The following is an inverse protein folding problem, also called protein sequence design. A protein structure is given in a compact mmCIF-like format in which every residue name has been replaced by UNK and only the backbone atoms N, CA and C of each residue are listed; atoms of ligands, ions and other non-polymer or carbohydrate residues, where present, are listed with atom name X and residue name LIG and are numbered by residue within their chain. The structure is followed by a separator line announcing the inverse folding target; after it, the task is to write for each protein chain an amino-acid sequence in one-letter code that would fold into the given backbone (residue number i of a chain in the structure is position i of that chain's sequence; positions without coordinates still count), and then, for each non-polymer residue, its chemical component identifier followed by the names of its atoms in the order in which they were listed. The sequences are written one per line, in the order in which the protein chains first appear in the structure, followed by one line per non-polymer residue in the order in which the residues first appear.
data_IF_333765835411
#
_entry.id   IF_333765835411
#
_cell.length_a   1.000
_cell.length_b   1.000
_cell.length_c   1.000
_cell.angle_alpha   90.00
_cell.angle_beta   90.00
_cell.angle_gamma   90.00
#
_symmetry.space_group_name_H-M   'P 1'
#
loop_
_entity.id
_entity.type
_entity.pdbx_description
1 polymer ?
#
# COMPACT_ATOMS: atom_id res chain seq x y z
N UNK A 1 4.84 16.49 -26.84
CA UNK A 1 6.22 15.02 -26.64
C UNK A 1 6.18 15.31 -24.90
N UNK A 2 5.73 14.64 -24.26
CA UNK A 2 5.49 14.38 -22.67
C UNK A 2 7.07 13.73 -22.22
N UNK A 3 7.74 14.12 -21.51
CA UNK A 3 8.97 13.76 -20.87
C UNK A 3 8.56 12.55 -20.13
N UNK A 4 8.78 11.17 -20.01
CA UNK A 4 8.52 10.10 -19.25
C UNK A 4 10.02 10.74 -18.40
N UNK A 5 9.01 10.69 -16.91
CA UNK A 5 10.38 10.79 -15.91
C UNK A 5 11.43 9.77 -15.45
N UNK A 6 12.36 10.14 -15.20
CA UNK A 6 13.20 9.18 -14.60
C UNK A 6 12.97 8.18 -13.98
N UNK A 7 13.27 6.82 -13.50
CA UNK A 7 13.37 6.47 -12.40
C UNK A 7 13.68 7.09 -11.09
N UNK A 8 15.20 7.63 -10.80
CA UNK A 8 14.99 8.61 -10.16
C UNK A 8 14.37 9.90 -8.98
N UNK A 9 13.55 10.18 -10.49
CA UNK A 9 12.83 11.41 -10.05
C UNK A 9 11.45 10.99 -9.58
N UNK A 10 11.03 9.66 -9.81
CA UNK A 10 9.84 8.82 -9.13
C UNK A 10 9.94 8.16 -7.91
N UNK A 11 10.93 7.47 -7.33
CA UNK A 11 11.56 7.53 -6.23
C UNK A 11 11.60 8.29 -5.06
N UNK A 12 12.05 9.71 -5.52
CA UNK A 12 12.13 10.91 -5.12
C UNK A 12 11.26 11.58 -4.57
N UNK A 13 9.66 11.53 -5.55
CA UNK A 13 8.46 11.92 -5.23
C UNK A 13 7.96 11.09 -4.24
N UNK A 14 8.11 9.66 -4.24
CA UNK A 14 7.54 8.78 -3.39
C UNK A 14 7.84 9.13 -1.94
N UNK A 15 9.49 9.31 -2.41
CA UNK A 15 10.32 9.50 -0.88
C UNK A 15 9.77 10.95 -0.35
N UNK A 16 9.68 11.67 -0.75
CA UNK A 16 8.89 13.38 -0.65
C UNK A 16 7.80 13.20 0.00
N UNK A 17 7.10 12.15 -0.68
CA UNK A 17 5.02 12.15 -0.59
C UNK A 17 5.20 11.30 1.26
N UNK A 18 5.96 10.27 1.08
CA UNK A 18 6.33 9.66 2.10
C UNK A 18 6.46 10.79 3.34
N UNK A 19 7.77 11.24 3.52
CA UNK A 19 7.76 12.36 4.30
C UNK A 19 6.97 13.51 5.06
N UNK A 20 6.07 14.17 3.38
CA UNK A 20 5.50 15.05 4.34
C UNK A 20 3.95 14.46 4.74
N UNK A 21 3.51 13.22 4.37
CA UNK A 21 2.08 12.86 4.74
C UNK A 21 1.97 11.65 5.85
N UNK A 22 3.25 11.80 7.15
CA UNK A 22 3.20 10.61 8.31
C UNK A 22 2.94 9.54 7.91
N UNK A 23 4.27 8.84 6.80
CA UNK A 23 3.80 7.50 6.28
C UNK A 23 4.64 6.43 7.10
N UNK A 24 4.02 5.51 7.34
CA UNK A 24 5.18 4.26 7.94
C UNK A 24 4.80 2.99 7.11
N UNK A 25 5.80 2.52 7.29
CA UNK A 25 5.87 1.06 6.41
C UNK A 25 4.69 0.21 7.39
N UNK A 26 3.91 -0.40 6.60
CA UNK A 26 2.26 -0.94 6.98
C UNK A 26 3.00 -2.16 8.16
N UNK A 27 3.66 -2.87 7.69
CA UNK A 27 3.74 -4.12 8.83
C UNK A 27 4.46 -3.73 10.38
N UNK A 28 5.53 -2.69 10.04
CA UNK A 28 5.68 -2.17 11.18
C UNK A 28 4.91 -1.14 12.38
N UNK A 29 3.90 -0.25 11.52
CA UNK A 29 2.31 0.17 11.84
C UNK A 29 1.45 -0.53 12.42
N UNK A 30 1.45 -1.87 11.80
CA UNK A 30 0.10 -2.65 12.07
C UNK A 30 0.95 -3.20 13.33
N UNK A 31 1.84 -3.67 13.66
CA UNK A 31 2.50 -4.53 14.33
C UNK A 31 3.18 -3.29 16.17
N UNK A 32 3.26 -2.22 15.71
CA UNK A 32 4.24 -1.58 17.04
C UNK A 32 3.07 -1.44 18.39
N UNK A 33 1.59 -1.45 18.19
CA UNK A 33 0.85 -1.13 19.04
C UNK A 33 0.26 -2.47 19.69
N UNK A 34 0.21 -2.52 21.04
CA UNK A 34 -0.48 -3.75 21.92
C UNK A 34 -1.66 -3.46 22.04
N UNK A 35 -2.30 -1.97 22.33
CA UNK A 35 -3.20 -1.86 23.06
C UNK A 35 -3.86 -1.05 22.36
N UNK A 36 -3.38 -0.31 21.20
CA UNK A 36 -4.23 0.76 20.04
C UNK A 36 -4.28 -0.35 19.08
N UNK A 37 -5.86 -0.80 18.47
CA UNK A 37 -6.42 -1.09 17.46
C UNK A 37 -5.66 -0.41 16.22
N UNK A 38 -4.95 -1.25 15.07
CA UNK A 38 -4.37 -0.72 13.87
C UNK A 38 -5.19 -1.79 12.61
N UNK A 39 -6.16 -1.14 11.74
CA UNK A 39 -6.72 -1.71 10.92
C UNK A 39 -6.38 -0.53 9.17
N UNK A 40 -6.76 -1.75 8.28
CA UNK A 40 -7.01 -1.21 7.02
C UNK A 40 -8.23 -0.93 6.17
N UNK A 41 -8.39 -0.02 6.27
CA UNK A 41 -9.92 0.22 5.32
C UNK A 41 -11.11 -0.27 6.11
N UNK A 42 -11.42 -1.04 5.52
CA UNK A 42 -13.27 -1.50 5.88
C UNK A 42 -12.54 -2.91 6.85
N UNK A 43 -11.37 -3.15 7.35
CA UNK A 43 -11.00 -4.09 8.29
C UNK A 43 -11.25 -4.00 9.57
N UNK A 44 -12.65 -5.09 10.30
CA UNK A 44 -12.36 -4.65 11.64
C UNK A 44 -11.74 -5.38 12.64
N UNK A 45 -10.89 -6.21 12.00
CA UNK A 45 -9.69 -7.41 12.70
C UNK A 45 -8.37 -6.97 12.04
N UNK A 46 -7.44 -6.19 13.25
CA UNK A 46 -6.04 -6.26 12.94
C UNK A 46 -5.12 -7.38 12.02
N UNK A 47 -5.74 -8.76 12.10
CA UNK A 47 -5.28 -9.84 11.48
C UNK A 47 -5.29 -9.95 10.32
N UNK A 48 -6.35 -9.34 9.82
CA UNK A 48 -6.77 -9.35 8.14
C UNK A 48 -6.22 -8.54 7.62
N UNK A 49 -5.62 -7.03 8.45
CA UNK A 49 -4.59 -5.74 7.35
C UNK A 49 -3.55 -6.66 7.48
N UNK A 50 -2.91 -7.56 8.69
CA UNK A 50 -1.98 -8.01 8.71
C UNK A 50 -1.72 -9.13 7.31
N UNK A 51 -2.70 -10.16 7.50
CA UNK A 51 -2.45 -11.51 6.13
C UNK A 51 -2.76 -10.29 5.12
N UNK A 52 -3.26 -9.46 4.84
CA UNK A 52 -3.23 -8.77 3.34
C UNK A 52 -1.80 -8.48 3.15
N UNK A 53 -1.12 -7.25 3.91
CA UNK A 53 -0.05 -6.84 3.99
C UNK A 53 1.11 -8.34 3.76
N UNK A 54 0.84 -9.10 4.86
CA UNK A 54 1.86 -9.70 4.16
C UNK A 54 1.59 -10.84 3.11
N UNK A 55 0.27 -10.42 2.50
CA UNK A 55 0.42 -11.56 1.29
C UNK A 55 0.71 -10.43 0.10
N UNK A 56 1.42 -9.55 0.25
CA UNK A 56 1.69 -8.20 -0.87
C UNK A 56 3.35 -8.61 -0.84
N UNK A 57 3.87 -8.95 0.17
CA UNK A 57 5.43 -8.93 0.69
C UNK A 57 5.60 -10.47 -0.40
N UNK A 58 4.34 -11.67 0.54
CA UNK A 58 4.69 -13.00 -0.31
C UNK A 58 4.69 -13.18 -1.93
N UNK A 59 3.94 -12.16 -2.13
CA UNK A 59 4.00 -12.05 -3.78
C UNK A 59 5.36 -11.23 -4.36
N UNK A 60 5.97 -10.70 -3.53
CA UNK A 60 7.32 -9.66 -3.96
C UNK A 60 7.09 -8.54 -3.66
N UNK A 61 6.60 -7.37 -3.11
CA UNK A 61 6.30 -6.24 -2.84
C UNK A 61 7.78 -5.88 -2.19
N UNK A 62 8.11 -4.53 -2.62
CA UNK A 62 9.89 -3.88 -1.96
C UNK A 62 9.39 -3.67 -0.82
N UNK A 63 8.14 -2.87 -0.36
CA UNK A 63 8.02 -1.97 0.29
C UNK A 63 6.32 -1.55 0.26
N UNK A 64 5.23 -1.67 1.84
CA UNK A 64 4.62 -0.86 1.81
C UNK A 64 4.33 -0.16 2.86
N UNK A 65 3.83 0.88 2.12
CA UNK A 65 3.54 2.24 2.92
C UNK A 65 1.88 2.25 3.62
N UNK A 66 1.77 2.48 4.44
CA UNK A 66 0.65 2.92 5.27
C UNK A 66 0.62 4.78 5.11
N UNK A 67 -0.03 5.54 4.91
CA UNK A 67 -0.23 6.74 5.15
C UNK A 67 -1.62 7.48 5.25
N UNK A 68 -1.80 8.73 5.76
CA UNK A 68 -3.14 9.47 6.22
C UNK A 68 -4.10 8.58 7.23
N UNK A 69 -2.98 8.20 8.31
CA UNK A 69 -4.28 7.61 9.27
C UNK A 69 -5.33 8.82 10.15
N UNK A 70 -6.17 8.08 10.12
CA UNK A 70 -7.35 8.57 10.70
C UNK A 70 -6.75 7.97 12.09
N UNK A 71 -7.41 8.78 13.63
CA UNK A 71 -6.91 9.03 15.04
C UNK A 71 -8.38 8.80 15.11
N UNK A 72 -8.82 7.74 16.09
CA UNK A 72 -10.10 7.80 16.71
C UNK A 72 -9.97 7.36 18.16
N UNK A 73 -8.84 7.88 18.93
CA UNK A 73 -8.16 7.58 20.00
C UNK A 73 -8.11 6.91 20.63
N UNK A 74 -9.56 6.21 21.83
CA UNK A 74 -9.56 4.99 22.18
C UNK A 74 -9.75 3.48 20.93
N UNK A 75 -10.24 4.64 20.30
CA UNK A 75 -11.29 2.97 19.49
C UNK A 75 -10.09 2.45 18.25
N UNK A 76 -8.69 2.96 18.56
CA UNK A 76 -7.87 3.01 17.53
C UNK A 76 -7.38 3.46 16.16
N UNK A 77 -6.35 3.52 15.28
CA UNK A 77 -6.41 4.08 13.88
C UNK A 77 -6.47 2.99 12.64
N UNK A 78 -7.40 3.89 11.67
CA UNK A 78 -7.15 3.63 10.51
C UNK A 78 -6.64 3.68 9.30
N UNK A 79 -5.87 3.41 8.35
CA UNK A 79 -6.24 4.14 7.00
C UNK A 79 -6.52 3.01 5.70
N UNK A 80 -7.75 3.52 5.13
CA UNK A 80 -7.86 2.98 3.94
C UNK A 80 -7.05 3.02 2.20
N UNK A 81 -5.40 3.60 2.81
CA UNK A 81 -4.74 4.00 1.88
C UNK A 81 -2.97 3.41 1.70
N UNK A 82 -2.48 2.91 0.78
CA UNK A 82 -1.12 2.41 0.35
C UNK A 82 -0.72 2.65 -0.84
N UNK A 83 0.69 2.36 -0.84
CA UNK A 83 1.95 3.18 -1.80
C UNK A 83 2.63 2.03 -1.72
N UNK A 84 2.48 0.58 -2.52
CA UNK A 84 3.35 -0.48 -2.97
C UNK A 84 4.56 -0.26 -3.58
N UNK A 85 5.30 -0.67 -3.43
CA UNK A 85 6.57 0.13 -4.48
C UNK A 85 7.41 -1.80 -4.63
N UNK A 86 6.79 -1.89 -5.86
CA UNK A 86 7.34 -2.88 -7.09
C UNK A 86 8.51 -3.37 -7.50
N UNK A 87 8.70 -4.71 -6.94
CA UNK A 87 10.14 -5.25 -8.19
C UNK A 87 10.45 -5.17 -9.56
N UNK A 88 11.54 -5.47 -9.37
CA UNK A 88 11.90 -5.23 -11.45
C UNK A 88 11.38 -6.55 -11.86
N UNK A 89 11.14 -7.84 -10.89
CA UNK A 89 10.37 -8.67 -11.49
C UNK A 89 9.38 -8.68 -12.23
N UNK A 90 8.83 -9.32 -12.91
CA UNK A 90 7.78 -9.06 -14.12
C UNK A 90 7.01 -10.21 -13.47
N UNK A 91 7.48 -11.65 -12.76
CA UNK A 91 7.05 -12.42 -12.48
C UNK A 91 5.66 -12.18 -11.16
N UNK A 92 6.77 -11.14 -10.13
CA UNK A 92 6.12 -10.64 -8.72
C UNK A 92 5.41 -9.57 -8.78
N UNK A 93 5.79 -8.82 -10.12
CA UNK A 93 4.73 -7.72 -10.20
C UNK A 93 3.58 -8.16 -11.05
N UNK A 94 3.11 -8.83 -11.77
CA UNK A 94 2.14 -9.03 -12.26
C UNK A 94 0.88 -10.37 -10.70
N UNK A 95 1.53 -10.70 -9.78
CA UNK A 95 0.98 -11.22 -8.80
C UNK A 95 0.78 -10.17 -7.84
N UNK A 96 1.19 -9.13 -7.54
CA UNK A 96 1.12 -7.63 -6.98
C UNK A 96 -0.28 -6.96 -7.63
N UNK A 97 0.30 -7.08 -9.00
CA UNK A 97 -1.04 -6.60 -9.22
C UNK A 97 -2.51 -7.48 -9.91
N UNK A 98 -2.22 -8.33 -9.59
CA UNK A 98 -3.81 -9.37 -9.51
C UNK A 98 -4.39 -8.99 -8.10
N UNK A 99 -3.51 -9.21 -7.07
CA UNK A 99 -4.02 -8.89 -5.66
C UNK A 99 -4.82 -7.35 -5.63
N UNK A 100 -4.15 -6.22 -6.01
CA UNK A 100 -4.66 -4.88 -6.32
C UNK A 100 -5.58 -4.76 -6.97
N UNK A 101 -5.69 -5.64 -8.68
CA UNK A 101 -7.05 -5.95 -9.01
C UNK A 101 -8.16 -6.52 -8.54
N UNK A 102 -7.75 -7.44 -7.88
CA UNK A 102 -8.96 -8.07 -6.92
C UNK A 102 -9.72 -7.22 -6.20
N UNK A 103 -8.60 -6.75 -5.32
CA UNK A 103 -9.10 -5.46 -4.39
C UNK A 103 -9.99 -4.25 -4.87
N UNK A 104 -9.55 -3.54 -6.42
CA UNK A 104 -10.13 -2.45 -7.13
C UNK A 104 -11.71 -3.16 -7.84
N UNK A 105 -11.17 -4.56 -8.21
CA UNK A 105 -12.98 -4.97 -8.88
C UNK A 105 -13.66 -5.22 -7.34
N UNK A 106 -13.64 -5.36 -6.50
CA UNK A 106 -14.70 -5.54 -5.57
C UNK A 106 -14.84 -4.38 -4.89
N UNK A 107 -13.90 -3.23 -5.17
CA UNK A 107 -14.76 -1.84 -4.83
C UNK A 107 -15.41 -0.94 -6.35
N UNK A 108 -15.25 -1.90 -7.53
CA UNK A 108 -15.98 -1.42 -8.12
C UNK A 108 -15.53 -0.66 -9.45
N UNK A 109 -13.56 -0.94 -9.28
CA UNK A 109 -12.89 -0.14 -10.00
C UNK A 109 -12.32 -0.94 -11.10
N UNK A 110 -11.78 -0.69 -11.73
CA UNK A 110 -11.11 -1.50 -12.95
C UNK A 110 -9.12 -1.63 -12.66
N UNK A 111 -8.58 -3.19 -12.56
CA UNK A 111 -7.57 -3.18 -12.41
C UNK A 111 -6.41 -2.34 -13.37
N UNK A 112 -5.43 -1.85 -11.76
CA UNK A 112 -4.47 -1.04 -13.10
C UNK A 112 -3.94 -2.06 -14.00
N UNK A 113 -3.12 -1.40 -15.27
CA UNK A 113 -2.13 -2.52 -16.21
C UNK A 113 -0.51 -2.35 -15.88
N UNK A 114 0.06 -3.07 -15.97
CA UNK A 114 1.48 -3.00 -15.64
C UNK A 114 1.96 -2.08 -17.05
N UNK A 115 2.28 -1.18 -16.79
CA UNK A 115 2.86 -0.05 -17.33
C UNK A 115 4.52 0.24 -17.67
N UNK A 116 5.11 -1.17 -16.29
CA UNK A 116 6.61 -0.76 -15.78
C UNK A 116 6.52 0.67 -14.73
N UNK A 117 5.61 0.92 -14.06
CA UNK A 117 5.16 1.61 -12.82
C UNK A 117 6.46 0.93 -11.56
N UNK A 118 6.74 2.30 -11.07
CA UNK A 118 7.13 1.36 -9.67
C UNK A 118 6.71 1.57 -8.33
N UNK A 119 6.33 2.11 -8.75
CA UNK A 119 4.79 1.88 -7.24
C UNK A 119 3.36 2.02 -7.68
N UNK A 120 2.70 1.60 -6.83
CA UNK A 120 1.28 1.77 -7.57
C UNK A 120 0.28 1.76 -5.94
N UNK A 121 -0.48 3.31 -6.00
CA UNK A 121 -1.44 3.83 -4.82
C UNK A 121 -2.09 3.18 -4.99
N UNK A 122 -3.14 2.13 -3.91
CA UNK A 122 -4.40 1.47 -3.89
C UNK A 122 -5.13 2.58 -2.84
N UNK A 123 -6.62 2.54 -2.80
CA UNK A 123 -7.61 2.63 -2.05
C UNK A 123 -8.38 0.86 -1.47
N UNK A 124 -8.37 1.12 -0.26
CA UNK A 124 -9.15 0.04 0.45
C UNK A 124 -10.53 0.20 0.85
N UNK A 125 -11.19 1.79 0.73
CA UNK A 125 -12.24 1.76 1.11
C UNK A 125 -12.97 3.04 0.26
#
# INVERSE_FOLDING_TARGET
MEKKKSNSDVKRIIQKFLTSNNAFECLTWLSESKTQKRTLGEDTNPKDSVALITSLYDAGARKVWVFDIDDYGPEGQNSGKLIIELPDDPSQRLRILTICGDIAHRLGYEPENDTNQEAIFIMLD
#
